data_IF_584670247264
#
_entry.id   IF_584670247264
#
_cell.length_a   1.000
_cell.length_b   1.000
_cell.length_c   1.000
_cell.angle_alpha   90.00
_cell.angle_beta   90.00
_cell.angle_gamma   90.00
#
_symmetry.space_group_name_H-M   'P 1'
#
loop_
_entity.id
_entity.type
_entity.pdbx_description
1 polymer ?
#
# COMPACT_ATOMS: atom_id res chain seq x y z
N UNK A 1 -0.78 10.39 -11.19
CA UNK A 1 -0.46 8.61 -11.00
C UNK A 1 -2.31 8.18 -10.27
N UNK A 2 -3.17 7.50 -10.30
CA UNK A 2 -4.15 7.90 -9.51
C UNK A 2 -4.27 6.72 -8.63
N UNK A 3 -4.49 6.59 -7.92
CA UNK A 3 -5.01 5.95 -6.62
C UNK A 3 -6.58 5.58 -6.74
N UNK A 4 -7.08 4.61 -5.93
CA UNK A 4 -8.16 4.57 -5.98
C UNK A 4 -8.96 5.46 -5.81
N UNK A 5 -10.08 6.17 -6.69
CA UNK A 5 -10.89 6.96 -5.92
C UNK A 5 -11.67 6.66 -4.89
N UNK A 6 -12.24 7.88 -4.01
CA UNK A 6 -12.82 7.69 -2.63
C UNK A 6 -14.37 7.11 -3.12
N UNK A 7 -14.37 7.67 -3.77
CA UNK A 7 -16.22 7.62 -4.61
C UNK A 7 -16.18 6.42 -4.65
N UNK A 8 -15.70 5.55 -5.23
CA UNK A 8 -15.59 4.01 -5.21
C UNK A 8 -15.44 2.97 -4.48
N UNK A 9 -15.55 3.63 -3.08
CA UNK A 9 -15.28 3.03 -2.12
C UNK A 9 -16.91 2.91 -1.62
N UNK A 10 -17.27 1.47 -1.30
CA UNK A 10 -18.48 1.33 -0.67
C UNK A 10 -18.95 -0.19 -1.57
N UNK A 11 -19.05 0.65 -3.01
CA UNK A 11 -19.02 -0.58 -4.51
C UNK A 11 -18.46 -1.46 -4.57
N UNK A 12 -17.06 -0.78 -5.30
CA UNK A 12 -15.94 -1.44 -5.78
C UNK A 12 -14.87 -1.79 -4.97
N UNK A 13 -14.73 -1.47 -3.78
CA UNK A 13 -13.93 -1.23 -3.09
C UNK A 13 -14.14 -0.48 -1.47
N UNK A 14 -13.59 -2.13 -0.54
CA UNK A 14 -13.54 -1.94 0.58
C UNK A 14 -12.45 -0.86 1.28
N UNK A 15 -11.55 -0.95 0.30
CA UNK A 15 -10.16 0.53 0.58
C UNK A 15 -9.14 0.89 -0.35
N UNK A 16 -8.93 1.42 -0.03
CA UNK A 16 -7.20 1.93 -0.70
C UNK A 16 -6.02 2.83 -0.33
N UNK A 17 -5.61 3.55 -1.10
CA UNK A 17 -4.54 4.27 -0.89
C UNK A 17 -5.07 5.77 -0.67
N UNK A 18 -4.45 6.80 -0.08
CA UNK A 18 -4.96 8.12 -0.79
C UNK A 18 -3.56 8.88 -0.49
N UNK A 19 -3.50 10.23 -1.29
CA UNK A 19 -2.60 10.86 -1.46
C UNK A 19 -2.91 12.42 -1.45
N UNK A 20 -3.13 12.90 -0.34
CA UNK A 20 -3.33 14.23 -0.46
C UNK A 20 -2.81 15.22 0.19
N UNK A 21 -2.50 16.80 0.71
CA UNK A 21 -2.24 17.63 0.68
C UNK A 21 -2.97 17.86 2.26
N UNK A 22 -2.29 18.47 3.65
CA UNK A 22 -3.38 18.92 4.54
C UNK A 22 -4.52 19.28 4.52
N UNK A 23 -5.00 20.11 3.55
CA UNK A 23 -6.50 20.78 3.38
C UNK A 23 -7.16 20.31 2.89
N UNK A 24 -6.81 19.07 2.20
CA UNK A 24 -7.47 18.07 1.57
C UNK A 24 -7.91 16.46 2.85
N UNK A 25 -6.74 16.91 3.63
CA UNK A 25 -7.09 15.03 4.05
C UNK A 25 -8.24 14.98 5.41
N UNK A 26 -8.88 15.94 6.04
CA UNK A 26 -9.87 15.49 6.85
C UNK A 26 -10.96 15.57 6.17
N UNK A 27 -11.66 15.89 5.21
CA UNK A 27 -12.74 16.17 4.49
C UNK A 27 -12.61 14.72 3.66
N UNK A 28 -11.84 14.56 3.26
CA UNK A 28 -10.88 12.85 2.26
C UNK A 28 -11.83 12.12 3.44
N UNK A 29 -10.54 12.21 4.80
CA UNK A 29 -10.98 10.90 5.78
C UNK A 29 -12.52 10.92 6.13
N UNK A 30 -13.34 11.65 6.29
CA UNK A 30 -14.61 12.05 6.46
C UNK A 30 -15.42 11.14 5.64
N UNK A 31 -15.44 11.43 4.46
CA UNK A 31 -15.92 10.76 3.10
C UNK A 31 -15.58 9.40 3.22
N UNK A 32 -14.38 8.97 3.06
CA UNK A 32 -13.65 7.74 3.63
C UNK A 32 -14.35 6.86 4.22
N UNK A 33 -14.72 7.19 5.81
CA UNK A 33 -15.55 6.64 6.56
C UNK A 33 -16.73 6.67 6.22
N UNK A 34 -17.57 7.20 6.11
CA UNK A 34 -19.09 7.30 5.88
C UNK A 34 -19.10 6.37 4.71
N UNK A 35 -17.91 6.19 3.88
CA UNK A 35 -18.67 4.90 2.84
C UNK A 35 -17.74 3.98 3.62
N UNK A 36 -17.50 3.49 4.55
CA UNK A 36 -17.06 2.18 5.59
C UNK A 36 -15.70 1.70 4.89
N UNK A 37 -15.11 2.63 4.43
CA UNK A 37 -13.89 2.56 3.48
C UNK A 37 -12.42 2.10 4.38
N UNK A 38 -11.61 2.27 4.35
CA UNK A 38 -10.15 1.79 4.74
C UNK A 38 -9.01 2.05 3.84
N UNK A 39 -8.24 2.71 4.33
CA UNK A 39 -6.83 3.59 3.50
C UNK A 39 -5.62 3.71 4.23
N UNK A 40 -4.69 3.20 3.27
CA UNK A 40 -3.50 3.65 3.65
C UNK A 40 -3.42 4.72 3.13
N UNK A 41 -2.76 5.66 4.07
CA UNK A 41 -2.51 6.99 3.59
C UNK A 41 -0.55 7.94 3.63
N UNK A 42 -0.52 8.32 2.16
CA UNK A 42 0.83 8.55 2.16
C UNK A 42 0.70 10.16 2.02
N UNK A 43 1.55 10.62 3.07
CA UNK A 43 1.80 12.24 3.50
C UNK A 43 2.82 12.93 2.52
N UNK A 44 3.97 11.85 2.52
CA UNK A 44 4.75 12.69 1.44
C UNK A 44 4.46 13.12 0.08
N UNK A 45 3.39 12.78 -0.33
CA UNK A 45 3.40 13.06 -1.59
C UNK A 45 4.28 12.64 -2.84
N UNK A 46 4.22 13.15 -4.20
CA UNK A 46 5.26 12.92 -5.02
C UNK A 46 6.59 12.95 -4.40
N UNK A 47 7.20 11.70 -5.32
CA UNK A 47 8.70 11.54 -4.92
C UNK A 47 9.70 12.94 -5.39
N UNK A 48 9.20 13.80 -6.58
CA UNK A 48 9.60 14.87 -6.54
C UNK A 48 10.10 15.74 -5.62
N UNK A 49 9.26 15.93 -4.46
CA UNK A 49 9.16 16.88 -3.16
C UNK A 49 10.43 16.21 -2.23
N UNK A 50 10.60 15.18 -2.22
CA UNK A 50 11.62 14.44 -1.65
C UNK A 50 12.80 14.14 -2.39
N UNK A 51 13.00 14.20 -3.53
CA UNK A 51 14.31 14.31 -3.57
C UNK A 51 15.20 15.01 -4.13
N UNK A 52 16.98 14.72 -4.46
CA UNK A 52 17.89 16.12 -4.36
C UNK A 52 19.10 15.18 -4.99
N UNK A 53 19.02 15.96 -6.21
CA UNK A 53 20.02 15.06 -7.22
C UNK A 53 19.20 13.82 -8.07
N UNK A 54 17.64 13.97 -7.79
CA UNK A 54 17.21 12.61 -8.19
C UNK A 54 17.78 11.33 -7.12
N UNK A 55 18.45 11.58 -6.38
CA UNK A 55 18.35 10.75 -4.82
C UNK A 55 17.34 11.12 -3.87
N UNK A 56 16.92 9.95 -2.98
CA UNK A 56 16.10 10.24 -1.52
C UNK A 56 16.58 10.84 -0.86
N UNK A 57 16.52 11.83 -0.28
CA UNK A 57 16.69 13.03 0.75
C UNK A 57 15.41 12.98 2.04
N UNK A 58 15.92 12.44 3.03
CA UNK A 58 15.33 11.66 4.45
C UNK A 58 14.39 13.81 4.75
N UNK A 59 15.66 14.57 5.03
CA UNK A 59 15.34 15.95 5.52
C UNK A 59 13.89 16.36 5.12
N UNK A 60 14.01 16.05 3.47
CA UNK A 60 12.87 16.73 2.79
C UNK A 60 11.50 15.76 2.75
N UNK A 61 11.86 14.22 2.72
CA UNK A 61 10.95 13.42 3.54
C UNK A 61 9.86 13.65 4.72
N UNK A 62 10.83 14.19 6.24
CA UNK A 62 10.22 14.33 7.28
C UNK A 62 9.57 15.77 7.12
N UNK A 63 10.28 17.12 6.24
CA UNK A 63 9.62 18.40 5.73
C UNK A 63 8.14 18.03 4.72
N UNK A 64 8.16 17.27 4.54
CA UNK A 64 6.49 16.57 3.92
C UNK A 64 5.66 15.77 4.60
N UNK A 65 6.01 15.24 5.49
CA UNK A 65 4.93 14.83 6.45
C UNK A 65 4.67 15.70 7.68
N UNK A 66 5.99 16.35 7.96
CA UNK A 66 5.62 17.77 9.29
C UNK A 66 4.16 18.74 8.34
N UNK A 67 4.13 18.64 7.40
CA UNK A 67 2.46 19.56 7.05
C UNK A 67 1.60 18.85 7.58
N UNK A 68 1.68 18.02 8.21
CA UNK A 68 0.21 17.17 8.98
C UNK A 68 0.16 17.44 10.18
N UNK A 69 1.32 17.83 10.74
CA UNK A 69 1.63 17.59 12.57
C UNK A 69 0.43 18.34 13.16
N UNK A 70 -0.37 19.28 12.45
CA UNK A 70 -1.72 19.83 13.24
C UNK A 70 -2.97 18.99 12.71
N UNK A 71 -3.20 17.79 11.70
CA UNK A 71 -3.82 17.06 11.83
C UNK A 71 -4.27 16.09 12.81
N UNK A 72 -5.47 16.06 13.60
CA UNK A 72 -5.76 14.81 14.47
C UNK A 72 -6.28 13.96 13.82
N UNK A 73 -5.38 12.43 13.54
CA UNK A 73 -5.74 11.34 12.97
C UNK A 73 -6.44 10.28 14.09
N UNK A 74 -6.08 10.99 15.47
CA UNK A 74 -6.33 9.27 16.21
C UNK A 74 -8.28 9.23 16.03
N UNK A 75 -8.80 9.98 15.87
CA UNK A 75 -9.76 9.10 15.72
C UNK A 75 -10.31 8.01 14.61
N UNK A 76 -9.53 8.54 13.35
CA UNK A 76 -9.53 7.68 12.04
C UNK A 76 -8.76 6.83 12.06
N UNK A 77 -7.80 6.31 12.92
CA UNK A 77 -6.60 5.30 13.66
C UNK A 77 -7.40 4.49 14.45
N UNK A 78 -8.08 5.57 15.45
CA UNK A 78 -8.89 4.26 16.10
C UNK A 78 -10.19 3.13 15.42
N UNK A 79 -11.10 3.93 14.85
CA UNK A 79 -11.83 3.20 14.24
C UNK A 79 -11.79 2.52 12.79
N UNK A 80 -10.69 2.64 12.71
CA UNK A 80 -9.79 1.56 11.39
C UNK A 80 -9.73 2.54 10.02
N UNK A 81 -10.55 3.53 9.87
CA UNK A 81 -10.46 4.44 8.90
C UNK A 81 -9.46 4.45 8.13
N UNK A 82 -7.95 4.88 8.95
CA UNK A 82 -6.87 4.86 8.54
C UNK A 82 -6.10 3.04 8.93
N UNK A 83 -5.68 2.24 8.29
CA UNK A 83 -5.13 1.09 8.17
C UNK A 83 -3.67 1.30 8.38
N UNK A 84 -2.94 2.50 8.04
CA UNK A 84 -1.47 3.13 7.90
C UNK A 84 -0.73 3.89 7.16
N UNK A 85 0.49 4.61 7.31
CA UNK A 85 0.80 5.49 6.87
C UNK A 85 2.05 4.72 5.60
N UNK A 86 1.70 4.97 4.49
CA UNK A 86 3.29 4.37 3.48
C UNK A 86 3.85 5.53 3.20
N UNK A 87 4.75 5.36 3.72
CA UNK A 87 6.23 5.97 3.80
C UNK A 87 7.02 6.18 2.44
N UNK A 88 7.43 5.20 1.56
CA UNK A 88 7.48 5.38 0.35
C UNK A 88 7.58 4.23 -0.38
N UNK A 89 7.79 4.51 -2.34
CA UNK A 89 7.23 3.48 -3.00
C UNK A 89 8.56 2.77 -3.75
N UNK A 90 8.82 1.63 -3.70
CA UNK A 90 10.08 0.81 -4.07
C UNK A 90 11.41 1.56 -3.92
N UNK A 91 11.71 1.50 -2.68
CA UNK A 91 12.84 1.82 -2.08
C UNK A 91 13.87 1.17 -2.75
N UNK A 92 13.74 -0.56 -2.89
CA UNK A 92 14.70 -1.16 -3.44
C UNK A 92 15.21 -0.96 -5.16
N UNK A 93 14.04 -0.51 -5.99
CA UNK A 93 13.87 0.01 -6.85
C UNK A 93 15.58 1.37 -7.56
N UNK A 94 16.41 0.96 -8.24
CA UNK A 94 17.62 1.93 -8.53
C UNK A 94 17.53 2.78 -9.29
N UNK A 95 16.62 2.46 -10.08
CA UNK A 95 16.18 3.48 -11.16
C UNK A 95 15.25 4.63 -10.25
N UNK A 96 14.13 4.14 -9.62
CA UNK A 96 14.10 5.35 -9.04
C UNK A 96 13.94 6.18 -8.19
N UNK A 97 15.77 5.70 -7.65
CA UNK A 97 16.60 6.73 -6.88
C UNK A 97 17.92 7.32 -7.16
N UNK A 98 18.06 7.18 -8.14
CA UNK A 98 19.14 8.16 -9.24
C UNK A 98 20.46 7.05 -8.71
N UNK A 99 20.12 5.38 -9.35
CA UNK A 99 21.00 4.57 -8.77
C UNK A 99 21.38 3.84 -7.94
N UNK A 100 20.71 4.59 -6.58
CA UNK A 100 20.97 3.55 -5.54
C UNK A 100 19.56 3.56 -4.56
N UNK A 101 19.32 2.30 -3.44
CA UNK A 101 18.50 2.33 -3.14
C UNK A 101 18.29 3.05 -1.86
N UNK A 102 17.12 2.99 -1.42
CA UNK A 102 17.05 3.67 -0.59
C UNK A 102 16.98 2.35 1.22
N UNK A 103 18.17 2.23 2.06
CA UNK A 103 18.41 1.49 2.96
C UNK A 103 17.61 1.31 3.70
N UNK A 104 17.52 0.14 4.27
CA UNK A 104 16.58 -0.29 5.14
C UNK A 104 16.94 0.42 6.64
N UNK A 105 17.88 1.02 7.08
CA UNK A 105 18.33 1.76 8.35
C UNK A 105 17.73 3.06 7.98
N UNK A 106 17.41 3.79 6.89
CA UNK A 106 16.98 5.10 6.57
C UNK A 106 15.15 4.48 6.58
N UNK A 107 15.06 3.69 6.07
CA UNK A 107 13.49 3.32 6.09
C UNK A 107 13.02 3.12 7.69
N UNK A 108 13.70 2.74 8.63
CA UNK A 108 13.42 2.28 9.84
C UNK A 108 13.12 4.21 10.47
N UNK A 109 14.21 4.40 10.45
CA UNK A 109 14.24 6.43 10.67
C UNK A 109 13.11 7.22 10.26
N UNK A 110 12.25 6.75 8.99
CA UNK A 110 11.22 7.02 8.44
C UNK A 110 9.82 7.42 9.11
N UNK A 111 10.18 5.73 9.42
CA UNK A 111 8.98 4.76 10.47
C UNK A 111 8.83 5.13 11.76
N UNK A 112 10.35 5.56 12.40
CA UNK A 112 10.13 6.42 13.51
C UNK A 112 9.63 7.77 13.69
N UNK A 113 10.34 8.33 12.40
CA UNK A 113 9.41 10.30 12.73
C UNK A 113 7.84 10.05 12.50
N UNK A 114 7.24 9.23 11.77
CA UNK A 114 6.22 9.09 11.82
C UNK A 114 5.54 8.18 12.97
N UNK A 115 5.84 7.26 13.71
CA UNK A 115 5.25 7.02 14.89
C UNK A 115 5.58 7.82 15.71
N UNK A 116 6.76 9.08 15.84
CA UNK A 116 6.66 9.81 17.22
C UNK A 116 5.54 10.66 17.23
N UNK A 117 5.07 11.12 15.96
CA UNK A 117 3.26 11.76 15.56
C UNK A 117 2.35 10.75 15.99
N UNK A 118 2.48 9.86 15.51
CA UNK A 118 1.21 9.21 15.28
C UNK A 118 1.42 7.46 15.64
N UNK A 119 1.84 7.45 17.30
CA UNK A 119 2.47 5.70 17.53
C UNK A 119 1.24 4.89 17.47
N UNK A 120 -0.01 4.88 16.95
CA UNK A 120 -1.12 3.89 16.66
C UNK A 120 -1.01 3.56 15.27
N UNK A 121 -0.16 4.09 14.65
CA UNK A 121 -0.57 4.60 13.42
C UNK A 121 0.65 3.79 12.56
N UNK A 122 0.13 2.17 11.99
CA UNK A 122 1.36 1.38 11.05
C UNK A 122 1.51 2.19 10.38
N UNK A 123 3.53 1.52 10.24
CA UNK A 123 3.78 2.18 9.36
C UNK A 123 4.55 1.38 8.07
N UNK A 124 4.53 1.72 6.62
CA UNK A 124 4.07 0.88 5.42
C UNK A 124 5.42 1.12 4.47
N UNK A 125 5.78 -0.04 3.98
CA UNK A 125 7.14 0.39 3.35
C UNK A 125 6.42 -0.69 1.64
N UNK A 126 6.85 0.35 0.49
CA UNK A 126 6.27 -0.44 -0.73
C UNK A 126 7.38 -1.41 -1.08
N UNK A 127 7.59 -2.46 -0.50
CA UNK A 127 9.12 -2.90 -1.19
C UNK A 127 8.43 -5.01 -1.23
N UNK A 128 9.22 -5.62 -1.26
CA UNK A 128 8.76 -7.64 -0.99
C UNK A 128 9.49 -7.39 0.56
N UNK A 129 9.09 -8.21 1.36
CA UNK A 129 9.52 -8.09 2.53
C UNK A 129 10.81 -8.64 2.82
N UNK A 130 11.84 -9.47 1.81
CA UNK A 130 13.06 -9.95 1.68
C UNK A 130 14.10 -8.95 1.87
N UNK A 131 13.54 -7.72 1.36
CA UNK A 131 14.50 -6.43 1.01
C UNK A 131 15.12 -5.93 2.50
N UNK A 132 14.54 -6.40 4.03
CA UNK A 132 15.04 -6.28 5.18
C UNK A 132 15.68 -7.38 5.29
N UNK A 133 16.45 -6.94 6.22
CA UNK A 133 17.68 -8.58 6.50
C UNK A 133 17.29 -8.75 7.38
N UNK A 134 17.01 -8.10 8.74
CA UNK A 134 16.22 -8.44 9.85
C UNK A 134 15.33 -7.69 10.20
N UNK A 135 14.74 -8.19 11.12
CA UNK A 135 13.09 -7.39 11.87
C UNK A 135 13.31 -5.69 12.17
N UNK A 136 13.03 -4.85 11.32
CA UNK A 136 13.03 -3.36 11.67
C UNK A 136 12.36 -3.47 13.00
N UNK A 137 12.46 -2.36 13.56
CA UNK A 137 12.54 -1.46 14.99
C UNK A 137 11.03 -0.69 14.81
N UNK A 138 10.94 -0.12 13.91
CA UNK A 138 9.32 1.03 13.61
C UNK A 138 8.94 0.38 12.21
N UNK A 139 9.03 -0.30 11.62
CA UNK A 139 8.47 -0.35 10.11
C UNK A 139 7.69 -1.44 10.79
N UNK A 140 6.39 -1.78 10.30
CA UNK A 140 5.55 -2.33 11.08
C UNK A 140 4.67 -3.32 9.37
N UNK A 141 4.73 -3.03 8.59
CA UNK A 141 4.35 -3.60 7.44
C UNK A 141 5.55 -3.78 5.79
N UNK A 142 5.57 -4.38 5.14
CA UNK A 142 6.00 -4.31 3.90
C UNK A 142 4.87 -4.87 2.92
N UNK A 143 4.71 -3.70 1.70
CA UNK A 143 3.90 -3.71 0.37
C UNK A 143 4.47 -4.77 -0.20
N UNK A 144 3.74 -6.03 -1.04
CA UNK A 144 4.43 -6.73 -1.84
C UNK A 144 3.50 -6.60 -2.72
N UNK A 145 3.67 -6.09 -4.00
CA UNK A 145 2.91 -5.97 -5.16
C UNK A 145 3.55 -7.44 -5.87
N UNK A 146 2.14 -7.94 -6.52
CA UNK A 146 2.37 -9.39 -7.48
C UNK A 146 2.38 -8.68 -8.83
N UNK A 147 3.14 -9.12 -9.81
CA UNK A 147 3.36 -9.08 -11.05
C UNK A 147 3.59 -10.35 -12.09
N UNK A 148 2.84 -11.04 -12.90
CA UNK A 148 3.35 -11.96 -13.70
C UNK A 148 4.77 -12.56 -14.09
N UNK A 149 5.56 -11.62 -14.28
CA UNK A 149 7.13 -11.72 -14.21
C UNK A 149 7.66 -12.51 -12.96
N UNK A 150 6.91 -12.32 -11.72
CA UNK A 150 7.54 -13.13 -10.70
C UNK A 150 6.66 -14.65 -10.48
N UNK A 151 6.62 -14.85 -11.62
CA UNK A 151 5.94 -16.25 -11.66
C UNK A 151 4.94 -17.09 -11.06
N UNK A 152 4.73 -18.02 -10.53
CA UNK A 152 3.19 -18.86 -9.90
C UNK A 152 2.84 -17.77 -8.64
N UNK A 153 1.86 -16.81 -8.81
CA UNK A 153 1.20 -16.00 -7.88
C UNK A 153 1.04 -17.01 -6.52
N UNK A 154 0.93 -18.02 -6.08
CA UNK A 154 0.78 -18.95 -5.13
C UNK A 154 2.12 -19.26 -4.47
N UNK A 155 3.28 -19.50 -5.20
CA UNK A 155 4.62 -19.25 -4.80
C UNK A 155 5.17 -18.16 -4.23
N UNK A 156 4.21 -16.98 -5.03
CA UNK A 156 4.91 -15.92 -4.52
C UNK A 156 4.08 -15.48 -3.04
N UNK A 157 2.79 -15.24 -3.26
CA UNK A 157 2.02 -15.38 -1.98
C UNK A 157 3.11 -16.14 -0.22
N UNK A 158 3.24 -17.27 -0.83
CA UNK A 158 3.53 -18.81 0.37
C UNK A 158 5.02 -17.37 0.61
N UNK A 159 5.97 -17.05 -0.29
CA UNK A 159 7.32 -16.70 0.00
C UNK A 159 7.26 -15.24 0.68
N UNK A 160 6.33 -14.57 0.32
CA UNK A 160 5.99 -13.11 0.78
C UNK A 160 5.42 -13.07 2.23
N UNK A 161 4.89 -14.72 2.85
CA UNK A 161 4.19 -14.09 4.27
C UNK A 161 5.29 -15.40 4.64
N UNK A 162 6.03 -16.24 4.21
CA UNK A 162 7.35 -16.80 5.07
C UNK A 162 8.30 -15.30 5.28
N UNK A 163 8.63 -14.58 4.51
CA UNK A 163 9.83 -13.47 4.44
C UNK A 163 9.06 -12.54 5.13
N UNK A 164 7.53 -11.84 5.30
CA UNK A 164 7.61 -11.52 6.27
C UNK A 164 7.47 -11.94 7.92
N UNK A 165 6.83 -13.05 7.89
CA UNK A 165 6.94 -13.84 9.30
C UNK A 165 8.41 -14.12 9.96
N UNK A 166 9.57 -14.28 9.29
CA UNK A 166 10.81 -14.21 9.18
C UNK A 166 11.48 -12.73 9.90
N UNK A 167 10.45 -11.80 9.18
CA UNK A 167 11.35 -10.61 9.68
C UNK A 167 10.40 -9.68 10.80
N UNK A 168 9.12 -10.53 11.20
CA UNK A 168 8.17 -9.80 12.13
C UNK A 168 7.70 -8.95 11.43
N UNK A 169 7.49 -9.01 10.31
CA UNK A 169 6.75 -7.82 9.42
C UNK A 169 4.79 -8.01 9.09
N UNK A 170 3.74 -7.22 9.30
CA UNK A 170 2.71 -7.38 8.77
C UNK A 170 3.17 -7.06 7.17
N UNK A 171 1.95 -7.95 6.46
CA UNK A 171 2.10 -8.07 4.65
C UNK A 171 0.48 -7.15 4.53
N UNK A 172 1.21 -6.10 3.19
CA UNK A 172 -0.01 -5.72 2.47
C UNK A 172 0.23 -6.42 0.80
N UNK A 173 -0.35 -7.07 0.46
CA UNK A 173 -0.22 -7.42 -0.90
C UNK A 173 -1.37 -6.85 -1.49
N UNK A 174 -1.05 -6.96 -3.19
CA UNK A 174 -1.75 -6.22 -4.13
C UNK A 174 -1.48 -6.87 -5.42
N UNK A 175 -2.44 -6.44 -6.78
CA UNK A 175 -1.99 -6.12 -7.95
C UNK A 175 -1.31 -5.21 -8.52
N UNK A 176 -0.70 -5.38 -9.77
CA UNK A 176 -0.55 -4.33 -10.81
C UNK A 176 -1.63 -4.53 -12.07
N UNK A 177 -2.17 -4.04 -11.84
CA UNK A 177 -3.34 -4.15 -12.55
C UNK A 177 -3.53 -3.76 -14.06
N UNK A 178 -2.37 -2.79 -14.23
CA UNK A 178 -2.28 -2.54 -15.48
C UNK A 178 -0.74 -2.60 -16.07
N UNK A 179 0.31 -3.31 -15.46
CA UNK A 179 1.52 -3.79 -16.12
C UNK A 179 1.70 -4.97 -15.48
N UNK A 180 0.68 -5.91 -14.78
CA UNK A 180 1.12 -7.01 -14.50
C UNK A 180 1.12 -8.00 -15.23
N UNK A 181 -0.23 -8.11 -15.90
CA UNK A 181 -0.25 -8.85 -16.92
C UNK A 181 -0.04 -10.20 -17.61
N UNK A 182 -0.21 -10.82 -18.39
CA UNK A 182 0.70 -11.98 -19.21
C UNK A 182 0.07 -11.89 -20.70
N UNK A 183 1.30 -11.18 -21.36
CA UNK A 183 2.55 -11.17 -21.40
C UNK A 183 2.72 -10.42 -20.35
N UNK A 184 3.94 -9.70 -19.38
CA UNK A 184 4.57 -8.83 -18.74
C UNK A 184 4.59 -7.35 -19.22
N UNK A 185 4.08 -6.72 -18.51
CA UNK A 185 4.01 -5.09 -18.91
C UNK A 185 2.70 -5.20 -19.39
N UNK A 186 1.82 -5.80 -19.42
CA UNK A 186 0.59 -5.95 -20.19
C UNK A 186 -0.91 -5.60 -19.00
N UNK A 187 -1.78 -4.89 -19.63
CA UNK A 187 -2.68 -4.92 -18.40
C UNK A 187 -3.42 -6.20 -18.06
N UNK A 188 -3.64 -6.44 -17.13
CA UNK A 188 -4.27 -7.85 -16.59
C UNK A 188 -5.72 -7.55 -16.93
N UNK A 189 -5.86 -8.67 -17.29
CA UNK A 189 -7.50 -9.24 -17.89
C UNK A 189 -8.48 -9.27 -16.77
N UNK A 190 -9.43 -9.17 -16.96
CA UNK A 190 -10.92 -9.76 -15.54
C UNK A 190 -10.45 -11.20 -14.73
N UNK A 191 -10.01 -12.06 -16.24
CA UNK A 191 -9.83 -13.27 -15.47
C UNK A 191 -8.08 -13.65 -14.55
N UNK A 192 -7.43 -12.82 -14.98
CA UNK A 192 -6.09 -12.34 -14.48
C UNK A 192 -6.43 -11.88 -12.85
N UNK A 193 -6.64 -10.68 -13.02
CA UNK A 193 -7.34 -9.95 -11.76
C UNK A 193 -8.07 -11.02 -11.08
N UNK A 194 -9.00 -11.60 -11.08
CA UNK A 194 -9.67 -12.49 -10.16
C UNK A 194 -8.72 -13.64 -9.80
N UNK A 195 -8.22 -14.18 -10.94
CA UNK A 195 -6.91 -15.87 -10.55
C UNK A 195 -6.11 -15.08 -9.35
N UNK A 196 -5.14 -13.98 -9.80
CA UNK A 196 -4.08 -13.63 -8.91
C UNK A 196 -4.79 -12.83 -7.81
N UNK A 197 -5.92 -11.87 -7.98
CA UNK A 197 -6.20 -11.59 -6.58
C UNK A 197 -6.99 -12.62 -5.47
N UNK A 198 -7.42 -13.72 -5.69
CA UNK A 198 -7.74 -15.08 -5.12
C UNK A 198 -6.88 -15.25 -4.53
N UNK A 199 -5.89 -15.81 -5.19
CA UNK A 199 -4.44 -16.27 -4.40
C UNK A 199 -3.60 -15.42 -3.66
N UNK A 200 -3.81 -14.58 -3.91
CA UNK A 200 -3.13 -13.38 -2.50
C UNK A 200 -3.92 -13.17 -1.47
N UNK A 201 -5.25 -13.40 -1.68
CA UNK A 201 -6.77 -13.37 -0.74
C UNK A 201 -6.43 -14.74 -0.07
N UNK A 202 -5.53 -16.05 -0.59
CA UNK A 202 -5.96 -17.37 -0.09
C UNK A 202 -5.32 -17.24 1.37
N UNK A 203 -4.32 -16.49 1.77
CA UNK A 203 -3.99 -16.32 3.02
C UNK A 203 -4.50 -15.41 3.54
N UNK A 204 -4.61 -15.88 4.62
CA UNK A 204 -5.11 -15.59 6.51
C UNK A 204 -4.33 -14.29 7.05
N UNK A 205 -2.82 -14.51 6.53
CA UNK A 205 -2.13 -13.88 6.80
C UNK A 205 -1.78 -11.99 6.49
N UNK A 206 -1.61 -11.64 5.32
CA UNK A 206 -1.87 -10.54 5.10
C UNK A 206 -2.93 -9.59 5.64
N UNK A 207 -2.52 -8.43 6.16
CA UNK A 207 -3.46 -7.52 6.91
C UNK A 207 -4.47 -6.58 6.03
N UNK A 208 -3.65 -6.34 4.40
CA UNK A 208 -4.81 -5.67 3.39
C UNK A 208 -4.33 -5.82 2.29
N UNK A 209 -5.29 -5.87 1.00
CA UNK A 209 -5.29 -6.49 -0.63
C UNK A 209 -5.45 -4.84 -1.27
N UNK A 210 -3.96 -4.27 -1.38
CA UNK A 210 -4.46 -3.19 -2.21
C UNK A 210 -3.70 -2.66 -3.19
N UNK A 211 -4.30 -2.99 -4.54
CA UNK A 211 -4.18 -2.94 -5.96
C UNK A 211 -3.33 -1.74 -6.19
N UNK A 212 -2.66 -1.76 -7.29
CA UNK A 212 -2.52 -0.72 -8.40
C UNK A 212 -2.54 -0.91 -9.96
N UNK A 213 -2.63 -0.10 -10.32
CA UNK A 213 -3.12 1.21 -10.66
C UNK A 213 -4.54 1.80 -10.99
N UNK A 214 -5.38 2.23 -10.20
CA UNK A 214 -6.58 2.69 -10.88
C UNK A 214 -6.99 3.05 -12.25
N UNK A 215 -7.49 2.78 -13.14
CA UNK A 215 -7.26 2.87 -14.82
C UNK A 215 -8.88 3.02 -14.96
N UNK A 216 -9.77 4.53 -15.08
CA UNK A 216 -11.14 4.30 -15.40
C UNK A 216 -11.55 3.31 -16.69
N UNK A 217 -11.00 3.70 -17.57
CA UNK A 217 -11.74 2.60 -18.95
C UNK A 217 -11.31 1.83 -18.60
N UNK A 218 -10.27 1.21 -17.96
CA UNK A 218 -9.94 -0.21 -17.58
C UNK A 218 -11.27 -1.05 -16.68
N UNK A 219 -11.39 -0.29 -15.74
CA UNK A 219 -11.93 -0.51 -14.39
C UNK A 219 -14.11 -0.15 -15.10
N UNK A 220 -14.08 0.25 -16.06
CA UNK A 220 -15.63 0.59 -16.15
C UNK A 220 -15.86 -0.17 -16.66
N UNK A 221 -15.39 -1.27 -17.65
CA UNK A 221 -15.85 -2.32 -18.18
C UNK A 221 -16.07 -3.40 -17.21
N UNK A 222 -17.64 -4.03 -17.47
CA UNK A 222 -18.68 -4.58 -16.52
C UNK A 222 -17.74 -6.25 -15.72
N UNK A 223 -16.89 -6.52 -16.59
CA UNK A 223 -16.55 -8.05 -16.47
C UNK A 223 -15.43 -7.60 -15.54
N UNK A 224 -14.70 -6.59 -15.61
CA UNK A 224 -13.23 -5.87 -14.63
C UNK A 224 -13.79 -5.80 -13.46
N UNK A 225 -15.14 -4.58 -13.25
CA UNK A 225 -16.30 -5.00 -11.96
C UNK A 225 -16.61 -6.13 -11.37
N UNK A 226 -16.87 -6.75 -11.88
CA UNK A 226 -17.04 -8.09 -11.89
C UNK A 226 -16.24 -8.87 -11.04
N UNK A 227 -14.96 -8.92 -11.66
CA UNK A 227 -13.84 -9.63 -11.16
C UNK A 227 -13.36 -8.77 -9.75
N UNK A 228 -13.51 -7.46 -9.76
CA UNK A 228 -13.17 -6.69 -8.50
C UNK A 228 -13.63 -7.01 -7.66
N UNK A 229 -15.45 -6.76 -7.98
CA UNK A 229 -16.47 -7.39 -6.63
C UNK A 229 -15.88 -8.64 -6.08
N UNK A 230 -15.73 -9.35 -6.98
CA UNK A 230 -16.00 -11.03 -6.47
C UNK A 230 -14.51 -11.06 -5.41
N UNK A 231 -13.27 -10.12 -5.96
CA UNK A 231 -12.10 -9.67 -5.09
C UNK A 231 -12.53 -9.34 -3.66
N UNK A 232 -13.17 -8.27 -3.17
CA UNK A 232 -13.92 -7.39 -2.65
C UNK A 232 -14.98 -8.46 -1.27
N UNK A 233 -15.84 -9.27 -2.24
CA UNK A 233 -16.26 -9.86 -1.42
C UNK A 233 -14.88 -10.66 -0.86
N UNK A 234 -14.53 -11.51 -1.49
CA UNK A 234 -13.49 -12.55 -0.78
C UNK A 234 -12.60 -11.86 0.55
N UNK A 235 -12.08 -10.31 -0.10
CA UNK A 235 -11.63 -9.98 1.19
C UNK A 235 -12.54 -9.37 2.37
N UNK A 236 -13.46 -9.32 2.36
CA UNK A 236 -14.15 -8.82 3.46
C UNK A 236 -15.06 -10.07 4.24
N UNK A 237 -15.38 -11.32 3.70
CA UNK A 237 -15.14 -12.99 4.54
C UNK A 237 -13.79 -12.77 4.88
N UNK A 238 -13.02 -12.32 5.05
CA UNK A 238 -11.40 -12.66 5.97
C UNK A 238 -11.73 -11.98 7.50
N UNK A 239 -11.13 -12.95 8.13
CA UNK A 239 -10.87 -12.03 9.34
C UNK A 239 -10.36 -10.40 9.14
N UNK A 240 -10.41 -9.68 10.23
CA UNK A 240 -9.95 -8.57 9.92
C UNK A 240 -7.95 -8.58 10.53
N UNK A 241 -7.16 -8.44 10.19
CA UNK A 241 -5.97 -7.85 10.91
C UNK A 241 -4.98 -7.02 11.14
N UNK A 242 -4.57 -6.77 11.71
CA UNK A 242 -3.84 -4.99 12.11
C UNK A 242 -2.55 -5.17 11.04
N UNK A 243 -2.23 -3.71 10.71
CA UNK A 243 -1.11 -3.65 9.56
C UNK A 243 0.00 -3.22 10.61
N UNK A 244 -0.21 -3.33 12.09
CA UNK A 244 0.62 -2.80 13.01
C UNK A 244 1.35 -4.03 13.58
N UNK A 245 2.80 -4.08 13.93
CA UNK A 245 3.50 -5.53 14.04
C UNK A 245 3.55 -5.76 15.69
#
# INVERSE_FOLDING_TARGET
MAAQPVAQLGDLYSGGKVTLGPGQMRSTLAAVKARGGRVVVMLAGNPRYYKEGGRFSLSKWKARVDRFKGIDFGGYIKDGTIIGHYLIDEPNDKANWNGTTVSPSVLDEMARHSKQRWPKMATIVRTHPSYFKSKPRYVDAAWAQYLSRRGSVQNYIRESVADAQRRGLQLVVGLNVVHGGTPNRTRMTPKQVESYGSALLSSSYPCAFVSWKYNGSQLSGASMKSAMKTLRKKAEGRSRKSCLS
#
